data_IF_776028472520
#
_entry.id   IF_776028472520
#
_cell.length_a   1.000
_cell.length_b   1.000
_cell.length_c   1.000
_cell.angle_alpha   90.00
_cell.angle_beta   90.00
_cell.angle_gamma   90.00
#
_symmetry.space_group_name_H-M   'P 1'
#
loop_
_entity.id
_entity.type
_entity.pdbx_description
1 polymer ?
#
# COMPACT_ATOMS: atom_id res chain seq x y z
N UNK A 1 -3.18 4.19 14.12
CA UNK A 1 -2.42 5.48 13.79
C UNK A 1 -1.73 5.45 12.15
N UNK A 2 -2.10 6.26 11.27
CA UNK A 2 -2.27 6.40 10.18
C UNK A 2 -1.03 7.40 9.38
N UNK A 3 -0.54 6.80 8.37
CA UNK A 3 0.90 7.25 8.57
C UNK A 3 0.42 8.16 6.83
N UNK A 4 0.35 9.24 6.79
CA UNK A 4 0.32 9.49 4.90
C UNK A 4 1.38 9.30 4.44
N UNK A 5 1.54 8.86 3.03
CA UNK A 5 2.46 8.41 2.65
C UNK A 5 1.77 9.49 0.83
N UNK A 6 2.98 10.14 0.46
CA UNK A 6 3.01 10.39 -0.59
C UNK A 6 4.06 10.35 -1.83
N UNK A 7 5.25 9.60 -1.26
CA UNK A 7 6.07 8.67 -2.48
C UNK A 7 6.50 7.86 -1.63
N UNK A 8 7.16 6.75 -2.74
CA UNK A 8 7.43 5.82 -2.37
C UNK A 8 9.11 5.72 -1.49
N UNK A 9 10.05 6.33 -1.45
CA UNK A 9 10.55 6.99 -0.53
C UNK A 9 9.97 6.99 1.14
N UNK A 10 8.84 7.37 1.43
CA UNK A 10 8.49 7.14 2.64
C UNK A 10 7.94 5.64 3.47
N UNK A 11 7.49 5.19 2.56
CA UNK A 11 7.98 3.85 3.21
C UNK A 11 8.99 3.14 3.09
N UNK A 12 9.64 3.12 2.87
CA UNK A 12 11.25 2.75 3.58
C UNK A 12 11.34 2.82 5.50
N UNK A 13 11.45 3.90 6.33
CA UNK A 13 11.30 4.05 7.37
C UNK A 13 9.76 3.47 7.84
N UNK A 14 8.82 3.32 7.70
CA UNK A 14 7.31 2.58 7.92
C UNK A 14 7.42 0.94 7.61
N UNK A 15 8.29 0.50 6.80
CA UNK A 15 8.41 -0.75 6.74
C UNK A 15 9.23 -1.64 7.56
N UNK A 16 10.10 -0.81 8.10
CA UNK A 16 11.08 -1.06 8.99
C UNK A 16 10.58 -0.89 10.05
N UNK A 17 9.79 -0.14 10.94
CA UNK A 17 8.94 0.32 12.07
C UNK A 17 8.11 -0.51 12.12
N UNK A 18 7.39 -0.62 11.24
CA UNK A 18 6.29 -2.02 11.46
C UNK A 18 7.24 -3.60 11.74
N UNK A 19 7.72 -4.01 10.49
CA UNK A 19 8.59 -5.00 10.78
C UNK A 19 9.53 -5.41 12.25
N UNK A 20 9.86 -3.89 12.99
CA UNK A 20 10.06 -3.88 14.43
C UNK A 20 9.04 -4.19 15.72
N UNK A 21 7.95 -3.01 15.40
CA UNK A 21 6.80 -3.51 15.74
C UNK A 21 6.20 -4.85 16.19
N UNK A 22 6.26 -5.65 14.97
CA UNK A 22 5.59 -6.74 15.12
C UNK A 22 6.84 -7.73 15.75
N UNK A 23 8.15 -7.37 16.18
CA UNK A 23 8.63 -8.23 16.74
C UNK A 23 9.73 -9.60 15.56
N UNK A 24 9.79 -8.85 14.43
CA UNK A 24 10.18 -9.76 13.02
C UNK A 24 11.37 -9.12 12.59
N UNK A 25 12.16 -10.24 12.51
CA UNK A 25 13.79 -9.93 11.67
C UNK A 25 13.76 -9.66 10.44
N UNK A 26 14.67 -9.52 9.39
CA UNK A 26 14.54 -9.46 7.80
C UNK A 26 14.84 -10.98 7.36
N UNK A 27 15.44 -11.60 8.40
CA UNK A 27 15.39 -12.91 8.35
C UNK A 27 13.96 -13.59 8.39
N UNK A 28 13.25 -13.49 9.35
CA UNK A 28 11.96 -13.66 9.61
C UNK A 28 10.72 -13.36 8.60
N UNK A 29 10.77 -12.48 8.25
CA UNK A 29 9.75 -11.76 7.28
C UNK A 29 10.15 -13.09 5.79
N UNK A 30 11.22 -12.57 5.31
CA UNK A 30 11.91 -12.98 4.30
C UNK A 30 11.41 -14.48 4.20
N UNK A 31 11.73 -15.71 5.31
CA UNK A 31 10.98 -16.58 5.41
C UNK A 31 9.66 -16.95 5.07
N UNK A 32 8.76 -15.89 5.85
CA UNK A 32 7.39 -15.91 5.63
C UNK A 32 6.69 -15.36 4.24
N UNK A 33 7.56 -14.99 3.71
CA UNK A 33 7.51 -14.31 1.63
C UNK A 33 7.94 -15.55 1.46
N UNK A 34 8.52 -16.52 1.40
CA UNK A 34 9.32 -17.61 0.63
C UNK A 34 10.52 -16.75 -0.49
N UNK A 35 11.32 -15.91 0.38
CA UNK A 35 12.25 -14.96 -0.24
C UNK A 35 13.68 -15.49 0.04
N UNK A 36 14.79 -14.96 -0.27
CA UNK A 36 15.89 -14.60 0.61
C UNK A 36 15.87 -13.38 1.55
N UNK A 37 17.06 -13.70 2.50
CA UNK A 37 16.64 -12.76 3.39
C UNK A 37 16.83 -11.15 2.51
N UNK A 38 17.75 -11.23 1.52
CA UNK A 38 18.75 -10.26 0.77
C UNK A 38 17.81 -9.82 -0.30
N UNK A 39 17.09 -10.59 -0.86
CA UNK A 39 15.89 -10.28 -1.36
C UNK A 39 14.74 -9.07 -0.55
N UNK A 40 14.55 -9.73 0.74
CA UNK A 40 13.89 -9.13 1.17
C UNK A 40 14.44 -7.65 1.96
N UNK A 41 15.72 -8.19 2.21
CA UNK A 41 16.31 -6.27 2.40
C UNK A 41 16.36 -5.12 1.68
N UNK A 42 16.55 -5.82 -0.02
CA UNK A 42 16.16 -4.63 -1.17
C UNK A 42 15.03 -4.09 -1.05
N UNK A 43 14.05 -4.74 -0.75
CA UNK A 43 12.69 -4.26 -1.28
C UNK A 43 12.58 -3.18 0.26
N UNK A 44 13.16 -3.68 1.23
CA UNK A 44 12.87 -2.79 2.58
C UNK A 44 14.06 -1.65 2.32
N UNK A 45 14.48 -1.94 1.62
CA UNK A 45 15.73 -0.53 1.22
C UNK A 45 14.95 0.61 0.08
N UNK A 46 14.24 -0.42 -1.21
CA UNK A 46 13.65 0.32 -1.65
C UNK A 46 12.28 -0.40 -2.35
N UNK A 47 11.50 -0.12 -1.67
CA UNK A 47 10.37 -0.83 -2.13
C UNK A 47 9.36 -0.34 -3.94
N UNK A 48 10.10 0.24 -4.40
CA UNK A 48 9.59 0.39 -5.54
C UNK A 48 9.93 -0.85 -6.58
N UNK A 49 11.42 -1.44 -5.90
CA UNK A 49 11.45 -3.21 -6.72
C UNK A 49 10.32 -4.28 -7.12
N UNK A 50 9.85 -4.01 -5.76
CA UNK A 50 8.85 -5.15 -5.55
C UNK A 50 7.37 -4.79 -6.29
N UNK A 51 6.76 -6.19 -6.51
CA UNK A 51 5.46 -5.48 -7.02
C UNK A 51 4.50 -5.24 -6.22
N UNK A 52 3.15 -4.11 -5.91
CA UNK A 52 2.04 -4.05 -5.83
C UNK A 52 1.72 -5.28 -4.75
N UNK A 53 1.01 -5.96 -5.47
CA UNK A 53 1.07 -7.36 -4.58
C UNK A 53 1.91 -7.97 -3.59
N UNK A 54 3.05 -7.63 -3.98
CA UNK A 54 4.15 -8.56 -2.72
C UNK A 54 3.85 -7.53 -1.28
N UNK A 55 3.81 -6.19 -1.87
CA UNK A 55 3.60 -5.05 -1.05
C UNK A 55 2.86 -5.15 0.01
N UNK A 56 1.67 -5.52 -0.39
CA UNK A 56 0.52 -5.56 0.01
C UNK A 56 0.30 -6.82 0.78
N UNK A 57 1.26 -8.23 0.54
CA UNK A 57 1.32 -9.42 1.77
C UNK A 57 2.59 -8.92 2.31
N UNK A 58 3.24 -8.42 2.45
CA UNK A 58 4.13 -7.76 3.20
C UNK A 58 3.67 -6.76 4.61
N UNK A 59 2.63 -6.12 4.01
CA UNK A 59 2.01 -5.08 5.10
C UNK A 59 1.36 -6.07 5.65
N UNK A 60 0.43 -6.65 5.28
CA UNK A 60 -0.60 -7.94 6.12
C UNK A 60 0.42 -8.66 6.92
N UNK A 61 1.63 -9.11 6.53
CA UNK A 61 2.19 -10.25 7.24
C UNK A 61 3.20 -9.16 8.48
N UNK A 62 3.53 -7.85 8.33
CA UNK A 62 3.54 -6.76 9.63
C UNK A 62 2.33 -6.25 10.15
N UNK A 63 1.54 -6.76 10.15
CA UNK A 63 0.17 -6.62 10.66
C UNK A 63 -0.36 -4.74 9.87
N UNK A 64 0.20 -4.68 8.88
CA UNK A 64 -0.70 -3.16 8.77
C UNK A 64 -1.56 -3.39 7.23
N UNK A 65 -1.97 -2.10 7.31
CA UNK A 65 -3.00 -2.30 5.72
C UNK A 65 -2.77 -0.91 5.09
N UNK A 66 -3.08 -0.83 3.86
CA UNK A 66 -3.07 0.24 3.12
C UNK A 66 -4.24 0.96 2.99
N UNK A 67 -4.75 2.12 3.82
CA UNK A 67 -5.56 2.97 3.55
C UNK A 67 -5.70 3.60 2.68
N UNK A 68 -6.46 4.53 1.96
CA UNK A 68 -6.49 5.46 1.25
C UNK A 68 -7.16 6.73 1.68
N UNK A 69 -6.74 8.36 1.62
CA UNK A 69 -8.03 8.74 1.92
C UNK A 69 -7.70 9.88 1.15
N UNK A 70 -8.96 10.64 0.93
CA UNK A 70 -9.12 11.73 -0.35
C UNK A 70 -9.45 12.94 0.19
N UNK A 71 -9.16 14.04 -0.04
CA UNK A 71 -9.19 15.38 0.48
C UNK A 71 -10.07 15.63 -0.56
N UNK A 72 -11.18 16.33 -0.25
CA UNK A 72 -12.73 16.38 -1.11
C UNK A 72 -12.79 17.60 -1.13
N UNK A 73 -13.05 18.64 -2.01
CA UNK A 73 -12.96 19.40 -2.12
C UNK A 73 -14.37 20.32 -2.93
N UNK A 74 -15.07 21.12 -2.67
CA UNK A 74 -16.58 20.95 -3.63
C UNK A 74 -15.76 21.30 -5.05
N UNK A 75 -14.60 21.98 -5.59
CA UNK A 75 -14.75 22.23 -6.40
C UNK A 75 -14.83 20.98 -7.17
N UNK A 76 -14.30 19.75 -6.77
CA UNK A 76 -12.93 18.74 -7.15
C UNK A 76 -14.56 17.65 -7.33
N UNK A 77 -15.59 17.77 -6.70
CA UNK A 77 -16.70 17.29 -6.87
C UNK A 77 -17.33 17.00 -8.47
N UNK A 78 -16.93 18.07 -8.96
CA UNK A 78 -17.85 18.26 -10.23
C UNK A 78 -17.57 17.39 -11.48
N UNK A 79 -15.90 16.82 -11.05
CA UNK A 79 -15.69 15.50 -11.91
C UNK A 79 -15.96 14.01 -11.60
N UNK A 80 -16.54 13.33 -12.47
CA UNK A 80 -16.69 11.94 -11.98
C UNK A 80 -16.39 11.54 -13.52
N UNK A 81 -16.27 11.65 -13.45
CA UNK A 81 -16.06 10.85 -14.04
C UNK A 81 -16.32 9.77 -14.25
N UNK A 82 -16.75 9.64 -14.25
CA UNK A 82 -16.56 9.07 -14.38
C UNK A 82 -16.18 7.53 -14.74
N UNK A 83 -16.51 7.85 -15.17
CA UNK A 83 -16.58 7.00 -14.94
C UNK A 83 -16.49 6.26 -14.53
N UNK A 84 -15.86 6.05 -14.64
CA UNK A 84 -15.87 6.10 -14.05
C UNK A 84 -15.93 4.44 -13.54
N UNK A 85 -16.18 4.26 -13.98
CA UNK A 85 -16.31 4.16 -13.94
C UNK A 85 -16.67 2.75 -13.14
N UNK A 86 -16.38 2.32 -13.39
CA UNK A 86 -17.03 2.04 -13.23
C UNK A 86 -17.44 1.18 -12.98
N UNK A 87 -17.51 0.51 -13.70
CA UNK A 87 -18.08 0.28 -13.18
C UNK A 87 -18.17 -0.84 -12.75
N UNK A 88 -18.05 -1.11 -13.06
CA UNK A 88 -18.59 -1.59 -12.68
C UNK A 88 -18.35 -1.90 -13.16
N UNK A 89 -17.81 -1.69 -12.67
CA UNK A 89 -16.85 -1.19 -12.78
C UNK A 89 -17.43 -0.62 -12.16
N UNK A 90 -16.48 -0.73 -12.59
CA UNK A 90 -16.72 0.09 -12.87
C UNK A 90 -15.86 0.60 -12.44
N UNK A 91 -15.87 0.76 -12.79
CA UNK A 91 -15.57 1.68 -12.06
C UNK A 91 -15.33 2.11 -12.26
N UNK A 92 -15.73 2.15 -11.93
CA UNK A 92 -16.15 3.22 -11.74
C UNK A 92 -16.75 3.76 -11.33
N UNK A 93 -17.38 3.18 -11.08
CA UNK A 93 -17.59 3.97 -11.10
C UNK A 93 -18.12 4.42 -10.84
N UNK A 94 -18.54 3.99 -10.46
CA UNK A 94 -18.93 4.93 -9.91
C UNK A 94 -19.37 4.47 -9.16
N UNK A 95 -19.36 4.43 -9.37
CA UNK A 95 -19.48 4.57 -8.68
C UNK A 95 -19.92 4.66 -8.20
N UNK A 96 -19.96 4.62 -8.14
CA UNK A 96 -20.51 4.91 -8.17
C UNK A 96 -20.75 4.55 -7.31
N UNK A 97 -20.97 3.99 -7.81
CA UNK A 97 -20.51 4.29 -7.38
C UNK A 97 -21.15 4.23 -7.10
N UNK A 98 -21.02 4.43 -6.76
CA UNK A 98 -20.83 4.81 -6.81
C UNK A 98 -21.03 4.35 -6.23
N UNK A 99 -21.02 4.25 -6.39
CA UNK A 99 -20.49 4.30 -6.60
C UNK A 99 -20.80 4.35 -6.56
#
# INVERSE_FOLDING_TARGET
MDYPIRTLQQLRPLLVGFRKRAGLSQVQVAALLGVTQQSYAKIEANPAVTSVERLFTILRLLGSEIVLAQSVEPADVATPDTNDIDTAGNWYSPVRAQA
#
